data_IF_379282963239
#
_entry.id   IF_379282963239
#
_cell.length_a   1.000
_cell.length_b   1.000
_cell.length_c   1.000
_cell.angle_alpha   90.00
_cell.angle_beta   90.00
_cell.angle_gamma   90.00
#
_symmetry.space_group_name_H-M   'P 1'
#
loop_
_entity.id
_entity.type
_entity.pdbx_description
1 polymer ?
#
# COMPACT_ATOMS: atom_id res chain seq x y z
N UNK A 1 -25.85 26.02 20.24
CA UNK A 1 -26.26 25.84 18.52
C UNK A 1 -24.88 25.72 17.80
N UNK A 2 -24.46 24.38 17.98
CA UNK A 2 -23.80 23.63 16.77
C UNK A 2 -23.17 23.81 16.25
N UNK A 3 -22.04 23.37 17.04
CA UNK A 3 -20.84 23.07 16.59
C UNK A 3 -20.81 21.83 15.74
N UNK A 4 -21.01 21.85 14.47
CA UNK A 4 -21.41 20.93 13.34
C UNK A 4 -19.92 20.40 13.23
N UNK A 5 -19.92 18.86 13.83
CA UNK A 5 -19.08 18.08 14.05
C UNK A 5 -19.04 16.95 12.83
N UNK A 6 -18.54 17.98 11.74
CA UNK A 6 -18.25 16.96 10.05
C UNK A 6 -17.80 15.73 10.03
N UNK A 7 -18.41 14.80 11.07
CA UNK A 7 -17.66 13.49 10.68
C UNK A 7 -17.41 12.90 9.19
N UNK A 8 -16.07 13.84 8.34
CA UNK A 8 -15.86 13.10 7.23
C UNK A 8 -15.92 11.73 7.56
N UNK A 9 -16.27 11.57 6.57
CA UNK A 9 -16.11 9.74 6.48
C UNK A 9 -14.93 9.18 5.91
N UNK A 10 -13.98 9.09 6.93
CA UNK A 10 -13.04 8.75 6.71
C UNK A 10 -12.76 7.45 5.69
N UNK A 11 -12.81 7.33 4.69
CA UNK A 11 -12.73 6.18 4.18
C UNK A 11 -11.51 5.00 4.66
N UNK A 12 -11.88 4.19 4.94
CA UNK A 12 -11.61 2.79 5.48
C UNK A 12 -9.99 3.19 5.62
N UNK A 13 -8.77 3.51 5.88
CA UNK A 13 -7.57 3.79 6.02
C UNK A 13 -6.76 2.30 5.47
N UNK A 14 -6.83 2.54 4.32
CA UNK A 14 -6.21 1.43 2.85
C UNK A 14 -5.03 0.75 3.97
N UNK A 15 -5.00 -0.71 3.42
CA UNK A 15 -3.91 -1.98 4.60
C UNK A 15 -2.87 -1.35 3.55
N UNK A 16 -2.84 -0.91 2.37
CA UNK A 16 -1.23 -0.22 1.48
C UNK A 16 -1.73 0.94 0.37
N UNK A 17 -0.63 1.89 0.67
CA UNK A 17 -0.36 2.68 -0.14
C UNK A 17 0.34 2.30 -1.37
N UNK A 18 0.58 2.57 -2.63
CA UNK A 18 1.43 2.55 -3.76
C UNK A 18 1.86 4.37 -3.85
N UNK A 19 2.65 4.52 -3.69
CA UNK A 19 3.45 5.91 -4.31
C UNK A 19 4.38 5.87 -5.19
N UNK A 20 4.97 6.66 -5.83
CA UNK A 20 6.16 7.20 -6.67
C UNK A 20 5.99 7.45 -8.33
N UNK A 21 6.56 7.14 -9.04
CA UNK A 21 6.43 7.60 -10.21
C UNK A 21 8.10 7.27 -11.14
N UNK A 22 7.54 7.63 -12.53
CA UNK A 22 8.60 6.95 -13.29
C UNK A 22 8.86 5.33 -13.36
N UNK A 23 10.04 5.53 -13.20
CA UNK A 23 10.90 3.93 -13.14
C UNK A 23 10.73 2.55 -11.47
N UNK A 24 10.48 3.35 -10.42
CA UNK A 24 10.38 2.93 -9.19
C UNK A 24 9.18 3.07 -8.71
N UNK A 25 8.63 2.53 -7.67
CA UNK A 25 6.96 2.51 -6.98
C UNK A 25 7.94 1.89 -5.73
N UNK A 26 6.91 2.75 -4.70
CA UNK A 26 7.45 1.86 -3.46
C UNK A 26 5.56 1.17 -2.71
N UNK A 27 5.59 0.29 -2.29
CA UNK A 27 4.10 -0.39 -2.04
C UNK A 27 4.39 -0.16 -0.11
N UNK A 28 3.30 0.77 0.29
CA UNK A 28 3.36 0.77 1.81
C UNK A 28 2.42 0.22 2.79
N UNK A 29 3.18 -0.68 3.44
CA UNK A 29 2.28 -1.47 4.74
C UNK A 29 1.44 -0.58 5.59
N UNK A 30 0.15 0.02 5.91
CA UNK A 30 -0.25 0.57 7.22
C UNK A 30 -1.10 -0.73 7.98
N UNK A 31 -0.98 -1.39 7.78
CA UNK A 31 -1.37 -2.17 8.72
C UNK A 31 -0.56 -3.38 9.14
N UNK A 32 -0.31 -4.16 10.34
CA UNK A 32 -0.11 -5.48 10.72
C UNK A 32 -0.29 -6.47 10.09
N UNK A 33 -1.02 -6.88 9.67
CA UNK A 33 -1.95 -7.76 8.49
C UNK A 33 -0.58 -7.64 7.04
N UNK A 34 -1.13 -6.54 6.82
CA UNK A 34 -0.34 -6.14 5.18
C UNK A 34 1.46 -6.00 5.48
N UNK A 35 1.93 -5.58 6.70
CA UNK A 35 3.31 -5.70 6.78
C UNK A 35 3.78 -7.14 6.81
N UNK A 36 2.95 -8.29 7.81
CA UNK A 36 3.11 -9.71 7.81
C UNK A 36 3.15 -10.64 6.29
N UNK A 37 2.22 -9.70 5.74
CA UNK A 37 1.80 -10.25 3.92
C UNK A 37 2.82 -10.02 3.20
N UNK A 38 3.47 -8.82 3.05
CA UNK A 38 4.75 -8.35 2.34
C UNK A 38 5.91 -9.21 2.73
N UNK A 39 6.00 -8.84 4.05
CA UNK A 39 7.37 -10.07 4.45
C UNK A 39 6.75 -11.61 4.10
N UNK A 40 5.74 -11.49 4.17
CA UNK A 40 6.00 -13.20 3.58
C UNK A 40 6.66 -13.87 2.36
N UNK A 41 5.85 -12.53 1.20
CA UNK A 41 5.97 -12.95 -0.07
C UNK A 41 6.70 -12.25 -0.93
N UNK A 42 7.94 -11.30 0.01
CA UNK A 42 8.31 -10.51 -0.72
C UNK A 42 10.31 -11.80 -0.55
N UNK A 43 10.36 -11.66 -1.21
CA UNK A 43 12.31 -12.32 -1.00
C UNK A 43 13.25 -11.78 -0.44
N UNK A 44 13.96 -12.81 0.33
CA UNK A 44 15.44 -11.66 1.15
C UNK A 44 15.68 -10.93 -0.15
N UNK A 45 15.88 -10.52 -0.80
CA UNK A 45 16.22 -9.51 -2.41
C UNK A 45 15.92 -8.45 -1.69
N UNK A 46 14.87 -8.70 -1.78
CA UNK A 46 13.62 -7.16 -1.97
C UNK A 46 14.51 -6.55 -1.27
N UNK A 47 14.38 -4.90 -2.25
CA UNK A 47 14.62 -3.58 -1.82
C UNK A 47 13.66 -2.94 -0.74
N UNK A 48 14.10 -2.68 0.19
CA UNK A 48 13.26 -1.59 1.08
C UNK A 48 13.44 -0.07 1.08
N UNK A 49 12.81 0.99 1.27
CA UNK A 49 13.10 2.28 1.76
C UNK A 49 12.33 2.46 3.31
N UNK A 50 12.45 2.18 3.78
CA UNK A 50 12.18 2.00 5.12
C UNK A 50 10.89 1.17 5.31
N UNK A 51 9.74 1.11 5.54
CA UNK A 51 8.67 0.07 5.58
C UNK A 51 8.16 -0.21 4.48
N UNK A 52 8.60 0.36 3.62
CA UNK A 52 8.31 0.01 2.09
C UNK A 52 8.92 -0.75 0.76
N UNK A 53 8.62 -1.42 0.24
CA UNK A 53 9.09 -2.35 -0.68
C UNK A 53 9.22 -1.43 -1.75
N UNK A 54 10.77 -1.36 -2.41
CA UNK A 54 10.87 -0.85 -3.51
C UNK A 54 10.44 -1.65 -4.62
N UNK A 55 9.74 -1.24 -5.61
CA UNK A 55 9.04 -2.30 -7.33
C UNK A 55 9.54 -1.38 -8.47
N UNK A 56 10.39 -1.92 -9.54
CA UNK A 56 9.99 -1.53 -10.90
C UNK A 56 8.65 -1.43 -11.68
N UNK A 57 8.41 -0.26 -11.99
CA UNK A 57 6.74 -0.14 -12.44
C UNK A 57 6.63 -0.76 -13.11
N UNK A 58 6.94 -1.85 -13.72
CA UNK A 58 6.90 -2.89 -14.75
C UNK A 58 5.72 -3.57 -14.16
N UNK A 59 6.09 -4.26 -13.01
CA UNK A 59 5.45 -4.79 -12.03
C UNK A 59 4.34 -4.48 -11.17
N UNK A 60 4.51 -3.09 -10.59
CA UNK A 60 3.31 -2.94 -10.27
C UNK A 60 1.73 -3.47 -10.51
N UNK A 61 1.26 -2.97 -11.41
CA UNK A 61 0.05 -3.32 -11.57
C UNK A 61 -0.11 -5.18 -10.82
N UNK A 62 0.68 -5.99 -11.28
CA UNK A 62 0.39 -7.36 -11.33
C UNK A 62 0.50 -7.43 -9.79
N UNK A 63 1.65 -6.82 -8.63
CA UNK A 63 1.75 -6.39 -7.34
C UNK A 63 -0.05 -6.27 -6.70
N UNK A 64 -0.50 -5.04 -7.04
CA UNK A 64 -1.61 -3.92 -7.01
C UNK A 64 -3.03 -5.43 -7.29
N UNK A 65 -3.01 -6.23 -8.44
CA UNK A 65 -4.22 -6.92 -8.17
C UNK A 65 -3.87 -8.27 -7.23
N UNK A 66 -2.58 -8.74 -7.24
CA UNK A 66 -2.39 -9.68 -6.02
C UNK A 66 -2.87 -9.37 -4.59
N UNK A 67 -2.52 -7.99 -4.29
CA UNK A 67 -2.61 -7.96 -3.10
C UNK A 67 -4.57 -7.45 -3.05
N UNK A 68 -4.93 -6.78 -4.28
CA UNK A 68 -6.56 -7.16 -3.80
C UNK A 68 -7.18 -8.09 -4.10
N UNK A 69 -6.52 -9.39 -4.75
CA UNK A 69 -7.45 -11.05 -4.82
C UNK A 69 -6.80 -11.37 -3.42
N UNK A 70 -5.81 -10.79 -2.87
CA UNK A 70 -5.68 -11.46 -1.32
C UNK A 70 -6.60 -10.56 -0.25
N UNK A 71 -7.46 -9.88 -0.39
CA UNK A 71 -8.11 -8.99 0.08
C UNK A 71 -8.01 -7.88 0.42
N UNK A 72 -6.82 -7.42 0.44
CA UNK A 72 -6.38 -6.33 1.04
C UNK A 72 -7.20 -4.82 0.04
N UNK A 73 -6.99 -3.77 0.94
CA UNK A 73 -7.41 -2.60 -0.17
C UNK A 73 -6.41 -1.97 -0.12
N UNK A 74 -5.90 -1.38 -1.37
CA UNK A 74 -5.28 -0.08 -1.76
C UNK A 74 -5.22 1.01 -2.57
N UNK A 75 -4.43 1.91 -2.11
CA UNK A 75 -4.67 3.08 -2.57
C UNK A 75 -3.22 4.05 -3.09
N UNK A 76 -4.02 4.42 -4.50
CA UNK A 76 -2.43 5.27 -5.05
C UNK A 76 -2.26 6.86 -4.69
N UNK A 77 -1.15 7.21 -4.98
CA UNK A 77 -1.05 8.75 -4.65
C UNK A 77 -0.08 8.87 -6.21
N UNK A 78 -0.55 9.97 -6.80
CA UNK A 78 0.50 9.98 -7.69
C UNK A 78 1.20 11.27 -7.73
#
# INVERSE_FOLDING_TARGET
>A
MDIVNRAETAAPAADFTVSGGGSVYLVHPHTDDARNHLLRVVGMEAQFLGNAVAVEHRYIRQIVVALVEDGFTVTGEC
#
